data_IF_351549098032
#
_entry.id   IF_351549098032
#
_cell.length_a   1.000
_cell.length_b   1.000
_cell.length_c   1.000
_cell.angle_alpha   90.00
_cell.angle_beta   90.00
_cell.angle_gamma   90.00
#
_symmetry.space_group_name_H-M   'P 1'
#
loop_
_entity.id
_entity.type
_entity.pdbx_description
1 polymer ?
#
# COMPACT_ATOMS: atom_id res chain seq x y z
N UNK A 1 10.50 -4.69 19.71
CA UNK A 1 8.91 -4.81 19.15
C UNK A 1 9.21 -5.92 17.73
N UNK A 2 8.67 -7.03 18.10
CA UNK A 2 8.64 -7.65 17.11
C UNK A 2 7.89 -7.36 15.78
N UNK A 3 8.12 -7.30 14.97
CA UNK A 3 7.43 -7.08 13.82
C UNK A 3 6.69 -8.51 13.09
N UNK A 4 5.28 -8.65 13.57
CA UNK A 4 4.76 -9.85 13.54
C UNK A 4 4.14 -9.70 11.82
N UNK A 5 5.20 -9.83 10.78
CA UNK A 5 5.34 -9.68 9.40
C UNK A 5 5.27 -11.36 9.29
N UNK A 6 4.01 -11.34 9.00
CA UNK A 6 3.21 -12.67 8.22
C UNK A 6 4.00 -13.04 7.24
N UNK A 7 4.77 -14.20 7.49
CA UNK A 7 5.77 -14.20 6.15
C UNK A 7 4.75 -14.96 5.45
N UNK A 8 3.89 -15.54 5.62
CA UNK A 8 3.05 -15.73 4.35
C UNK A 8 2.39 -15.29 3.42
N UNK A 9 2.67 -13.83 3.78
CA UNK A 9 2.03 -13.26 2.51
C UNK A 9 2.47 -13.11 1.72
N UNK A 10 1.80 -13.35 0.50
CA UNK A 10 2.13 -12.80 -0.72
C UNK A 10 3.03 -11.67 -0.84
N UNK A 11 4.36 -11.65 -1.68
CA UNK A 11 5.13 -10.91 -2.19
C UNK A 11 4.51 -9.16 -2.69
N UNK A 12 3.25 -9.68 -3.69
CA UNK A 12 2.90 -8.55 -4.37
C UNK A 12 1.89 -7.54 -3.20
N UNK A 13 1.40 -8.47 -1.85
CA UNK A 13 1.10 -7.75 -0.66
C UNK A 13 2.26 -6.64 0.17
N UNK A 14 3.44 -7.04 -0.33
CA UNK A 14 4.34 -6.57 0.51
C UNK A 14 5.02 -5.41 -0.50
N UNK A 15 4.68 -5.52 -1.36
CA UNK A 15 4.89 -4.36 -2.54
C UNK A 15 3.51 -3.07 -2.75
N UNK A 16 2.52 -3.71 -2.67
CA UNK A 16 1.42 -2.51 -2.41
C UNK A 16 1.51 -2.11 -1.08
N UNK A 17 1.79 -2.54 -0.05
CA UNK A 17 1.98 -1.86 1.03
C UNK A 17 3.09 -0.58 1.00
N UNK A 18 4.42 -1.38 0.46
CA UNK A 18 5.72 -0.79 0.20
C UNK A 18 5.17 0.69 -0.32
N UNK A 19 4.49 0.43 -1.90
CA UNK A 19 3.86 1.56 -2.64
C UNK A 19 2.93 2.47 -1.95
N UNK A 20 1.73 2.13 -1.14
CA UNK A 20 0.67 3.03 0.10
C UNK A 20 1.95 3.80 0.28
N UNK A 21 2.65 3.03 1.16
CA UNK A 21 3.63 3.60 2.57
C UNK A 21 4.37 4.69 1.64
N UNK A 22 5.12 4.49 0.46
CA UNK A 22 5.79 5.46 -0.14
C UNK A 22 5.34 6.56 -0.38
N UNK A 23 3.99 6.34 -1.37
CA UNK A 23 3.52 7.55 -1.50
C UNK A 23 2.97 8.42 -0.42
N UNK A 24 2.42 7.60 0.61
CA UNK A 24 1.91 8.99 2.02
C UNK A 24 2.97 9.32 2.30
N UNK A 25 4.18 9.10 2.39
CA UNK A 25 5.43 9.73 2.58
C UNK A 25 6.22 10.88 1.68
N UNK A 26 5.60 10.85 0.31
CA UNK A 26 6.56 11.21 -0.51
C UNK A 26 5.76 12.32 -1.61
N UNK A 27 4.33 12.08 -1.30
CA UNK A 27 3.87 12.40 -2.68
C UNK A 27 2.67 13.59 -2.23
N UNK A 28 2.63 14.48 -2.84
CA UNK A 28 1.13 15.54 -2.73
C UNK A 28 1.06 16.09 -4.03
N UNK A 29 -0.52 16.03 -4.59
CA UNK A 29 -1.36 15.62 -3.24
C UNK A 29 -1.34 13.70 -2.90
N UNK A 30 -1.66 13.61 -1.62
CA UNK A 30 -2.37 12.24 -1.50
C UNK A 30 -3.50 11.53 -1.90
N UNK A 31 -3.22 10.62 -2.89
CA UNK A 31 -4.57 10.14 -3.42
C UNK A 31 -5.13 9.33 -2.66
N UNK A 32 -4.62 8.29 -2.11
CA UNK A 32 -4.91 7.40 -1.29
C UNK A 32 -3.73 6.77 0.04
N UNK A 33 -3.99 8.23 0.95
CA UNK A 33 -2.75 8.28 2.11
C UNK A 33 -3.40 7.38 3.31
N UNK A 34 -2.23 6.28 3.39
CA UNK A 34 -1.91 5.58 4.00
C UNK A 34 -1.17 5.51 5.29
N UNK A 35 -1.81 6.11 6.60
CA UNK A 35 -0.46 6.06 7.27
C UNK A 35 -0.42 4.82 8.21
N UNK A 36 -1.05 3.63 7.80
CA UNK A 36 -0.88 2.73 8.75
C UNK A 36 0.49 1.38 8.04
N UNK A 37 -0.18 1.88 6.43
CA UNK A 37 0.45 1.00 5.74
C UNK A 37 2.42 0.52 6.13
N UNK A 38 2.77 1.64 6.63
CA UNK A 38 4.63 1.54 7.07
C UNK A 38 4.56 1.27 8.36
N UNK A 39 3.55 0.97 9.20
CA UNK A 39 3.81 0.75 10.46
C UNK A 39 3.40 -1.09 10.22
N UNK A 40 2.44 -1.30 9.43
CA UNK A 40 1.86 -2.61 9.16
C UNK A 40 3.22 -3.17 8.52
N UNK A 41 3.46 -2.61 7.64
CA UNK A 41 5.03 -3.43 6.53
C UNK A 41 6.27 -3.86 7.73
N UNK A 42 6.45 -2.59 8.59
CA UNK A 42 7.74 -2.66 9.09
C UNK A 42 8.63 -1.96 9.01
N UNK A 43 9.32 -1.18 9.45
CA UNK A 43 10.54 -0.33 9.22
C UNK A 43 11.34 -0.94 8.14
N UNK A 44 11.68 -2.47 8.95
CA UNK A 44 13.00 -3.18 8.19
C UNK A 44 12.51 -3.76 6.86
N UNK A 45 11.46 -3.79 6.56
CA UNK A 45 11.21 -4.37 5.29
C UNK A 45 10.61 -3.16 4.23
N UNK A 46 10.18 -2.09 4.91
CA UNK A 46 10.31 -1.03 4.02
C UNK A 46 11.70 -0.66 3.84
N UNK A 47 12.57 -0.62 4.19
CA UNK A 47 14.00 -0.27 3.90
C UNK A 47 14.61 -1.36 3.39
N UNK A 48 14.38 -2.82 3.42
CA UNK A 48 14.94 -3.71 2.41
C UNK A 48 14.24 -3.89 1.02
N UNK A 49 12.94 -3.34 0.26
CA UNK A 49 12.29 -3.40 -0.36
C UNK A 49 13.15 -2.08 -1.13
N UNK A 50 12.81 -0.71 -0.38
CA UNK A 50 13.67 0.05 -0.89
C UNK A 50 15.00 -0.13 -1.37
N UNK A 51 15.53 -0.67 -1.06
CA UNK A 51 17.09 -0.81 -1.02
C UNK A 51 17.16 -2.11 -2.56
N UNK A 52 16.29 -2.90 -2.51
CA UNK A 52 16.44 -3.89 -3.42
C UNK A 52 16.03 -3.53 -4.83
N UNK A 53 14.73 -2.50 -4.90
CA UNK A 53 14.34 -2.13 -6.14
C UNK A 53 15.17 -1.08 -6.53
N UNK A 54 16.11 -0.11 -5.78
CA UNK A 54 16.94 0.39 -5.83
C UNK A 54 18.68 0.08 -6.19
N UNK A 55 19.07 -0.88 -6.13
CA UNK A 55 20.26 -1.68 -6.00
C UNK A 55 20.12 -2.07 -7.88
N UNK A 56 18.80 -2.66 -7.73
CA UNK A 56 18.51 -3.30 -9.55
C UNK A 56 18.17 -2.18 -10.74
N UNK A 57 18.68 -0.92 -10.06
CA UNK A 57 18.35 -0.07 -11.13
C UNK A 57 19.00 -0.08 -13.04
N UNK A 58 19.46 -1.25 -12.66
CA UNK A 58 20.11 -1.15 -13.98
C UNK A 58 18.44 -2.12 -15.07
N UNK A 59 17.75 -2.81 -14.26
CA UNK A 59 16.81 -3.24 -14.29
C UNK A 59 15.22 -2.29 -14.58
N UNK A 60 15.33 -1.97 -13.83
CA UNK A 60 13.37 -0.91 -13.10
C UNK A 60 13.86 0.06 -14.25
N UNK A 61 15.16 0.91 -13.86
CA UNK A 61 15.18 2.38 -14.57
C UNK A 61 17.19 2.52 -14.89
N UNK A 62 16.96 1.68 -16.81
CA UNK A 62 17.92 2.12 -17.02
C UNK A 62 18.19 3.10 -17.43
N UNK A 63 17.60 4.19 -17.95
CA UNK A 63 17.24 5.40 -18.31
C UNK A 63 17.87 6.02 -17.37
N UNK A 64 18.23 6.06 -16.05
CA UNK A 64 18.93 6.68 -14.89
C UNK A 64 20.14 6.29 -14.20
N UNK A 65 21.01 6.05 -15.25
CA UNK A 65 22.36 5.15 -14.66
C UNK A 65 23.46 5.65 -13.62
N UNK A 66 23.23 7.22 -13.59
CA UNK A 66 24.20 8.11 -12.70
C UNK A 66 22.94 9.06 -11.70
N UNK A 67 21.73 8.82 -11.85
CA UNK A 67 21.03 9.40 -10.88
C UNK A 67 20.90 9.06 -9.62
N UNK A 68 20.71 10.09 -8.66
CA UNK A 68 21.02 9.65 -7.05
C UNK A 68 19.79 8.51 -6.59
N UNK A 69 20.13 8.00 -5.85
CA UNK A 69 19.26 6.37 -5.28
C UNK A 69 17.77 6.96 -5.20
N UNK A 70 17.82 8.36 -4.68
CA UNK A 70 16.12 8.79 -4.00
C UNK A 70 15.18 9.15 -5.89
N UNK A 71 16.07 9.37 -6.41
CA UNK A 71 15.65 10.07 -8.01
C UNK A 71 15.11 8.64 -8.39
N UNK A 72 16.41 7.27 -8.20
CA UNK A 72 16.39 6.69 -8.98
C UNK A 72 14.67 5.87 -8.54
N UNK A 73 14.47 5.61 -7.14
CA UNK A 73 13.84 4.68 -6.28
C UNK A 73 12.50 5.26 -6.66
N UNK A 74 12.44 6.61 -6.64
CA UNK A 74 10.85 7.72 -6.82
C UNK A 74 10.40 7.49 -8.64
N UNK A 75 11.58 7.43 -9.54
CA UNK A 75 11.44 6.64 -10.63
C UNK A 75 10.26 5.45 -10.68
N UNK A 76 10.89 4.46 -10.29
CA UNK A 76 10.62 2.89 -10.24
C UNK A 76 9.27 3.06 -9.50
N UNK A 77 9.12 3.60 -8.27
CA UNK A 77 7.89 3.77 -7.57
C UNK A 77 7.14 4.14 -8.16
N UNK A 78 7.07 5.05 -8.86
CA UNK A 78 5.78 5.77 -9.86
C UNK A 78 5.15 5.54 -11.09
N UNK A 79 6.63 5.06 -11.74
CA UNK A 79 5.95 4.44 -12.88
C UNK A 79 5.64 2.48 -12.93
N UNK A 80 6.37 1.83 -12.47
CA UNK A 80 6.06 0.39 -12.17
C UNK A 80 5.36 -0.05 -10.82
N UNK A 81 5.71 0.75 -9.46
CA UNK A 81 5.11 -0.01 -8.85
C UNK A 81 3.38 0.89 -7.82
N UNK A 82 3.93 1.89 -8.07
CA UNK A 82 2.06 2.61 -7.45
C UNK A 82 0.92 2.69 -8.12
N UNK A 83 0.77 2.90 -9.46
CA UNK A 83 0.13 3.13 -10.30
C UNK A 83 -1.43 2.07 -9.90
N UNK A 84 -0.61 1.06 -9.98
CA UNK A 84 -1.79 0.19 -10.28
C UNK A 84 -2.54 -0.45 -8.36
N UNK A 85 -1.56 -0.30 -6.88
CA UNK A 85 -2.00 -0.55 -5.95
C UNK A 85 -2.98 0.69 -5.74
N UNK A 86 -2.22 2.28 -5.70
CA UNK A 86 -3.18 3.27 -5.01
C UNK A 86 -4.65 3.23 -6.46
N UNK A 87 -4.51 2.75 -7.31
CA UNK A 87 -5.57 3.27 -8.40
C UNK A 87 -6.48 1.99 -7.64
N UNK A 88 -6.71 0.74 -7.41
CA UNK A 88 -7.58 0.02 -6.90
C UNK A 88 -7.63 0.02 -5.47
N UNK A 89 -6.87 1.08 -4.17
CA UNK A 89 -7.07 1.24 -3.42
C UNK A 89 -8.07 2.25 -3.38
N UNK A 90 -7.86 3.73 -3.99
CA UNK A 90 -9.01 4.66 -3.80
C UNK A 90 -10.21 4.52 -4.76
N UNK A 91 -9.90 3.64 -6.16
CA UNK A 91 -11.36 2.92 -6.67
C UNK A 91 -12.11 2.18 -5.45
N UNK A 92 -11.52 1.42 -4.61
CA UNK A 92 -12.34 0.42 -4.14
C UNK A 92 -13.16 0.98 -2.68
N UNK A 93 -12.11 2.38 -2.03
CA UNK A 93 -12.71 2.78 -0.99
C UNK A 93 -13.70 3.87 -1.26
N UNK A 94 -13.35 4.39 -2.74
CA UNK A 94 -14.61 5.24 -3.23
C UNK A 94 -16.02 3.82 -3.33
N UNK A 95 -15.53 3.20 -4.15
CA UNK A 95 -17.01 2.03 -4.49
C UNK A 95 -17.99 2.04 -2.82
N UNK A 96 -16.77 1.73 -1.87
CA UNK A 96 -17.45 1.22 -0.61
C UNK A 96 -18.07 2.11 0.05
N UNK A 97 -17.47 3.67 -0.28
CA UNK A 97 -17.90 4.40 0.37
C UNK A 97 -19.03 4.89 0.28
N UNK A 98 -19.36 4.88 -1.33
CA UNK A 98 -21.09 4.99 -2.10
C UNK A 98 -21.78 3.72 -1.27
N UNK A 99 -21.89 2.70 -1.33
CA UNK A 99 -22.31 1.37 -1.02
C UNK A 99 -22.45 1.55 0.77
N UNK A 100 -21.67 1.93 1.22
CA UNK A 100 -22.59 2.52 2.90
C UNK A 100 -23.40 3.86 2.92
N UNK A 101 -23.45 4.54 2.04
CA UNK A 101 -24.09 5.66 1.71
C UNK A 101 -25.49 4.96 1.10
N UNK A 102 -25.34 4.44 0.78
CA UNK A 102 -26.75 3.84 0.39
C UNK A 102 -27.05 2.18 1.26
N UNK A 103 -26.60 2.55 2.30
CA UNK A 103 -27.43 1.59 3.19
C UNK A 103 -26.62 0.14 3.41
N UNK A 104 -25.53 -0.07 2.87
CA UNK A 104 -24.52 -1.33 3.42
C UNK A 104 -24.10 -0.97 4.94
N UNK A 105 -24.31 -2.28 5.23
CA UNK A 105 -23.81 -2.09 7.01
C UNK A 105 -22.49 -3.26 7.04
N UNK A 106 -22.28 -4.04 6.26
CA UNK A 106 -21.21 -5.33 6.37
C UNK A 106 -20.21 -5.16 4.95
N UNK A 107 -19.15 -5.18 5.47
CA UNK A 107 -18.08 -5.79 4.54
C UNK A 107 -17.16 -7.18 4.61
N UNK A 108 -17.01 -7.62 3.33
CA UNK A 108 -16.29 -8.54 3.58
C UNK A 108 -15.14 -8.17 2.95
N UNK A 109 -13.71 -8.27 3.75
CA UNK A 109 -12.17 -8.49 2.79
C UNK A 109 -12.14 -9.46 2.36
N UNK A 110 -11.93 -9.99 1.73
CA UNK A 110 -11.51 -11.21 1.09
C UNK A 110 -9.68 -11.43 0.95
N UNK A 111 -8.68 -11.66 1.74
CA UNK A 111 -7.25 -12.03 1.23
C UNK A 111 -6.59 -10.55 1.69
N UNK A 112 -7.00 -10.05 2.67
CA UNK A 112 -6.70 -8.70 3.07
C UNK A 112 -5.29 -8.19 2.75
N UNK A 113 -4.64 -9.46 3.11
CA UNK A 113 -3.13 -9.62 3.23
C UNK A 113 -2.34 -8.46 3.79
N UNK A 114 -2.03 -7.21 3.54
CA UNK A 114 -1.44 -5.84 4.26
C UNK A 114 -1.92 -5.05 3.76
N UNK A 115 -3.41 -5.13 3.84
CA UNK A 115 -4.76 -3.92 3.39
C UNK A 115 -4.73 -3.09 4.53
N UNK A 116 -5.24 -2.06 4.81
CA UNK A 116 -5.25 -1.28 6.07
C UNK A 116 -6.57 -0.48 6.40
N UNK A 117 -7.76 -0.66 5.62
CA UNK A 117 -9.01 -0.38 5.11
C UNK A 117 -9.63 -0.70 7.14
N UNK A 118 -9.50 -2.17 7.55
CA UNK A 118 -10.61 -2.31 8.29
C UNK A 118 -9.30 -2.06 9.92
N UNK A 119 -8.22 -1.61 9.33
CA UNK A 119 -7.52 -0.91 10.86
C UNK A 119 -7.30 0.59 10.94
N UNK A 120 -7.34 0.89 9.48
CA UNK A 120 -7.93 2.63 9.85
C UNK A 120 -9.12 3.11 10.20
N UNK A 121 -9.90 2.38 9.50
CA UNK A 121 -11.91 2.55 9.85
C UNK A 121 -12.21 4.00 9.52
N UNK A 122 -11.86 4.26 8.66
CA UNK A 122 -12.58 6.16 8.06
C UNK A 122 -13.47 5.99 8.79
N UNK A 123 -14.17 7.56 9.10
CA UNK A 123 -15.48 8.04 9.88
C UNK A 123 -16.37 7.12 9.22
N UNK A 124 -16.43 7.58 7.69
CA UNK A 124 -17.73 7.00 6.98
C UNK A 124 -18.44 5.58 7.19
N UNK A 125 -17.06 4.73 7.73
CA UNK A 125 -17.40 3.19 7.81
C UNK A 125 -17.76 2.85 9.24
N UNK A 126 -18.10 3.79 10.24
CA UNK A 126 -18.23 3.90 11.50
C UNK A 126 -19.74 2.99 12.00
N UNK A 127 -20.31 2.74 11.12
CA UNK A 127 -21.37 1.83 10.92
C UNK A 127 -21.38 0.82 10.10
N UNK A 128 -20.08 0.19 9.91
CA UNK A 128 -20.35 -1.01 8.57
C UNK A 128 -19.17 -1.96 9.50
N UNK A 129 -19.99 -3.39 9.99
CA UNK A 129 -19.20 -4.07 10.58
C UNK A 129 -18.26 -4.45 9.06
N UNK A 130 -16.71 -4.56 9.63
CA UNK A 130 -16.00 -5.05 8.77
C UNK A 130 -15.37 -7.00 8.90
N UNK A 131 -15.42 -7.64 7.57
CA UNK A 131 -15.02 -9.05 8.35
C UNK A 131 -13.78 -9.36 7.32
N UNK A 132 -12.36 -9.78 8.15
CA UNK A 132 -11.21 -10.36 7.08
C UNK A 132 -11.56 -11.51 7.01
N UNK A 133 -11.14 -12.24 5.79
CA UNK A 133 -10.73 -13.23 5.49
C UNK A 133 -10.06 -14.13 5.09
N UNK A 134 -8.67 -14.55 5.52
CA UNK A 134 -7.26 -14.83 4.69
C UNK A 134 -7.31 -16.10 5.30
N UNK A 135 -7.02 -17.09 3.84
CA UNK A 135 -7.11 -18.81 4.26
C UNK A 135 -5.70 -19.08 5.14
#
# INVERSE_FOLDING_TARGET
>A
MNSNLDPSAPLAAHLAAYARAYHTAHDAPCICCDPLARPLLGDAEYHRIGNLLADDRAVFAPELPDAPRSAVLAQIVHTLLAPAPLAMAAFTESALRAAVRTGVRQCVLLRAGLDTLALRRPDWMADCAVFELDP
#
